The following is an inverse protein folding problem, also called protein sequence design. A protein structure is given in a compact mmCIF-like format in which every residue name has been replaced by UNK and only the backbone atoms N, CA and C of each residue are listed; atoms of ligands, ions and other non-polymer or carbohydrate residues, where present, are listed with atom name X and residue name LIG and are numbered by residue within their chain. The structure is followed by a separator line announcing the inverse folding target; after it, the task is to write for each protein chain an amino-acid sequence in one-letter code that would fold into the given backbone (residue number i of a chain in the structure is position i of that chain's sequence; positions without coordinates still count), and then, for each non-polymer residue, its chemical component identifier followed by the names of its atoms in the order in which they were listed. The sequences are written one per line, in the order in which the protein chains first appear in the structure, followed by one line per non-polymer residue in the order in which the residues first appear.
data_IF_054794338722
#
_entry.id   IF_054794338722
#
_cell.length_a   1.000
_cell.length_b   1.000
_cell.length_c   1.000
_cell.angle_alpha   90.00
_cell.angle_beta   90.00
_cell.angle_gamma   90.00
#
_symmetry.space_group_name_H-M   'P 1'
#
loop_
_entity.id
_entity.type
_entity.pdbx_description
1 polymer ?
#
# COMPACT_ATOMS: atom_id res chain seq x y z
N UNK A 1 -10.43 14.52 45.77
CA UNK A 1 -10.07 13.26 44.55
C UNK A 1 -10.26 13.69 43.54
N UNK A 2 -9.47 13.92 42.38
CA UNK A 2 -9.65 14.22 41.02
C UNK A 2 -10.18 13.00 40.42
N UNK A 3 -10.87 13.51 38.97
CA UNK A 3 -11.43 12.12 38.11
C UNK A 3 -10.29 12.56 36.67
N UNK A 4 -10.02 10.96 36.24
CA UNK A 4 -9.42 11.09 35.14
C UNK A 4 -9.71 11.72 33.77
N UNK A 5 -9.21 12.19 33.23
CA UNK A 5 -9.45 13.34 31.90
C UNK A 5 -9.67 12.50 31.16
N UNK A 6 -10.39 12.97 29.81
CA UNK A 6 -11.04 12.24 28.80
C UNK A 6 -9.34 11.73 27.98
N UNK A 7 -8.73 12.55 27.82
CA UNK A 7 -7.42 12.16 26.99
C UNK A 7 -6.83 10.85 27.60
N UNK A 8 -6.20 10.99 28.96
CA UNK A 8 -6.54 8.98 29.84
C UNK A 8 -6.84 8.24 29.44
N UNK A 9 -8.10 8.59 29.53
CA UNK A 9 -9.01 7.35 29.17
C UNK A 9 -9.33 6.70 27.85
N UNK A 10 -8.80 7.64 26.79
CA UNK A 10 -8.85 6.70 25.53
C UNK A 10 -7.54 6.05 25.43
N UNK A 11 -6.27 6.29 26.07
CA UNK A 11 -5.14 5.19 25.93
C UNK A 11 -5.48 3.99 26.61
N UNK A 12 -6.51 3.78 27.16
CA UNK A 12 -6.98 2.70 28.01
C UNK A 12 -7.01 2.10 26.67
N UNK A 13 -7.55 1.91 25.64
CA UNK A 13 -7.88 1.53 24.88
C UNK A 13 -9.80 0.76 25.26
N UNK A 14 -10.40 1.03 25.61
CA UNK A 14 -12.05 0.44 25.71
C UNK A 14 -13.35 1.10 24.63
N UNK A 15 -14.11 1.59 24.64
CA UNK A 15 -14.75 2.28 23.56
C UNK A 15 -13.68 2.98 22.64
N UNK A 16 -12.21 3.21 23.05
CA UNK A 16 -11.77 4.26 21.50
C UNK A 16 -11.05 3.28 21.05
N UNK A 17 -11.04 2.22 20.73
CA UNK A 17 -10.16 1.44 19.59
C UNK A 17 -10.80 2.07 18.37
N UNK A 18 -9.58 1.79 17.31
CA UNK A 18 -10.13 1.93 15.97
C UNK A 18 -11.29 1.05 15.49
N UNK A 19 -12.37 1.37 15.21
CA UNK A 19 -13.38 0.40 14.11
C UNK A 19 -12.53 0.28 13.01
N UNK A 20 -12.29 -1.53 12.90
CA UNK A 20 -11.79 -1.72 11.47
C UNK A 20 -12.36 -2.88 10.92
N UNK A 21 -13.70 -3.28 11.32
CA UNK A 21 -14.27 -4.69 10.63
C UNK A 21 -14.57 -4.48 9.26
N UNK A 22 -14.77 -3.42 8.69
CA UNK A 22 -15.08 -3.02 7.29
C UNK A 22 -13.79 -2.61 6.76
N UNK A 23 -12.81 -2.37 7.18
CA UNK A 23 -11.49 -1.99 6.82
C UNK A 23 -10.57 -3.21 5.57
N UNK A 24 -10.38 -3.06 4.82
CA UNK A 24 -9.95 -4.30 3.56
C UNK A 24 -8.26 -4.76 3.65
N UNK A 25 -7.39 -4.03 4.24
CA UNK A 25 -6.61 -4.27 4.70
C UNK A 25 -5.39 -3.07 4.90
N UNK A 26 -4.01 -3.89 5.38
CA UNK A 26 -3.13 -2.57 5.46
C UNK A 26 -2.59 -1.93 4.07
N UNK A 27 -2.66 -0.76 4.06
CA UNK A 27 -2.40 -0.13 2.61
C UNK A 27 -0.96 -0.37 2.85
N UNK A 28 0.23 -0.67 2.10
CA UNK A 28 1.63 -0.76 2.30
C UNK A 28 2.04 -1.16 0.72
N UNK A 29 3.09 -0.75 0.34
CA UNK A 29 4.24 -1.30 -0.66
C UNK A 29 4.95 -2.56 0.12
N UNK A 30 4.79 -3.16 -1.39
CA UNK A 30 5.50 -4.40 -1.45
C UNK A 30 6.79 -4.16 -0.75
N UNK A 31 7.21 -5.62 0.28
CA UNK A 31 8.61 -5.59 1.29
C UNK A 31 9.68 -5.63 -0.28
N UNK A 32 10.63 -4.84 0.14
CA UNK A 32 12.04 -4.80 -0.37
C UNK A 32 12.57 -6.23 -0.77
N UNK A 33 12.87 -6.43 -1.95
CA UNK A 33 13.86 -7.90 -2.32
C UNK A 33 14.99 -7.46 -3.48
N UNK A 34 14.99 -8.70 -3.62
CA UNK A 34 16.31 -8.57 -4.21
C UNK A 34 15.97 -8.45 -5.67
N UNK A 35 14.89 -8.11 -6.29
CA UNK A 35 13.95 -7.69 -7.44
C UNK A 35 13.74 -6.57 -7.55
N UNK A 36 13.53 -5.53 -6.83
CA UNK A 36 13.37 -4.35 -6.84
C UNK A 36 14.48 -3.51 -6.31
N UNK A 37 15.54 -4.12 -5.64
CA UNK A 37 16.52 -3.67 -5.67
C UNK A 37 18.00 -3.47 -6.73
N UNK A 38 17.64 -4.66 -7.49
CA UNK A 38 18.52 -4.58 -8.75
C UNK A 38 17.96 -4.33 -10.05
N UNK A 39 16.67 -4.29 -10.25
CA UNK A 39 15.87 -4.54 -11.19
C UNK A 39 14.42 -4.02 -11.22
N UNK A 40 13.72 -4.70 -11.43
CA UNK A 40 12.31 -3.87 -11.01
C UNK A 40 11.29 -5.37 -11.40
N UNK A 41 10.03 -5.21 -10.34
CA UNK A 41 9.21 -6.64 -10.46
C UNK A 41 7.79 -5.49 -11.05
N UNK A 42 7.36 -6.56 -12.04
CA UNK A 42 5.95 -5.81 -13.03
C UNK A 42 4.83 -6.63 -11.93
N UNK A 43 3.74 -5.60 -11.75
CA UNK A 43 2.34 -5.59 -11.06
C UNK A 43 1.04 -5.27 -11.96
N UNK A 44 0.29 -5.95 -11.84
CA UNK A 44 -1.11 -5.46 -12.91
C UNK A 44 -1.92 -5.02 -11.88
N UNK A 45 -2.78 -3.99 -11.91
CA UNK A 45 -3.90 -3.07 -10.98
C UNK A 45 -4.63 -4.47 -11.56
N UNK A 46 -5.44 -5.10 -10.17
CA UNK A 46 -6.53 -5.97 -10.81
C UNK A 46 -7.87 -5.19 -10.41
N UNK A 47 -7.97 -4.35 -9.54
CA UNK A 47 -9.10 -3.75 -8.88
C UNK A 47 -8.68 -2.05 -8.24
N UNK A 48 -9.44 -1.48 -8.07
CA UNK A 48 -9.50 -0.18 -7.46
C UNK A 48 -10.59 -0.09 -6.18
N UNK A 49 -10.20 0.04 -5.09
CA UNK A 49 -11.57 -0.33 -4.34
C UNK A 49 -11.54 1.01 -3.23
N UNK A 50 -12.51 1.38 -1.84
CA UNK A 50 -12.99 1.93 -1.31
C UNK A 50 -12.55 1.16 0.06
N UNK A 51 -11.43 1.77 0.86
CA UNK A 51 -11.19 1.36 2.36
C UNK A 51 -11.96 1.99 3.18
N UNK A 52 -12.91 1.65 4.23
CA UNK A 52 -13.72 2.64 5.30
C UNK A 52 -12.76 3.36 6.34
N UNK A 53 -13.17 4.20 6.06
CA UNK A 53 -11.67 5.04 7.40
C UNK A 53 -10.53 5.50 6.75
N UNK A 54 -10.30 5.40 5.32
CA UNK A 54 -9.62 6.18 4.73
C UNK A 54 -10.24 6.82 3.77
N UNK A 55 -9.32 8.23 3.30
CA UNK A 55 -9.56 9.46 1.78
C UNK A 55 -9.51 8.74 0.74
N UNK A 56 -8.17 8.01 1.00
CA UNK A 56 -7.56 7.57 -0.52
C UNK A 56 -8.15 6.24 -0.97
N UNK A 57 -8.45 5.82 -2.26
CA UNK A 57 -8.61 4.56 -2.51
C UNK A 57 -7.24 3.75 -2.70
N UNK A 58 -7.54 2.27 -2.71
CA UNK A 58 -6.82 1.16 -2.80
C UNK A 58 -6.61 0.62 -4.12
N UNK A 59 -5.62 0.51 -4.57
CA UNK A 59 -5.13 -0.55 -5.74
C UNK A 59 -4.92 -1.78 -5.04
N UNK A 60 -5.34 -2.71 -5.76
CA UNK A 60 -4.91 -4.32 -5.21
C UNK A 60 -4.33 -4.62 -6.60
N UNK A 61 -2.99 -4.34 -6.44
CA UNK A 61 -1.70 -5.25 -7.27
C UNK A 61 -1.43 -6.25 -7.17
N UNK A 62 -1.65 -6.88 -8.45
CA UNK A 62 -1.04 -8.36 -8.42
C UNK A 62 0.24 -8.71 -8.96
N UNK A 63 0.88 -9.40 -8.01
CA UNK A 63 2.82 -9.54 -8.65
C UNK A 63 2.69 -10.90 -8.69
N UNK A 64 3.59 -11.24 -9.82
CA UNK A 64 3.88 -13.02 -9.98
C UNK A 64 5.30 -12.80 -8.42
N UNK A 65 5.38 -13.52 -7.70
CA UNK A 65 6.09 -14.00 -6.74
C UNK A 65 7.59 -14.65 -7.17
N UNK A 66 8.52 -13.65 -6.90
CA UNK A 66 9.91 -14.60 -7.93
C UNK A 66 10.60 -15.23 -7.52
N UNK A 67 10.29 -16.28 -6.00
CA UNK A 67 10.83 -17.24 -5.75
C UNK A 67 9.62 -18.84 -6.24
N UNK A 68 8.80 -18.33 -5.71
CA UNK A 68 7.64 -19.76 -5.73
C UNK A 68 6.55 -19.43 -6.76
N UNK A 69 6.31 -20.38 -7.43
CA UNK A 69 4.86 -20.16 -8.54
C UNK A 69 3.79 -19.63 -7.44
N UNK A 70 3.53 -18.74 -7.39
CA UNK A 70 2.33 -17.72 -7.25
C UNK A 70 1.90 -16.42 -7.47
N UNK A 71 1.09 -16.19 -7.48
CA UNK A 71 0.86 -14.99 -7.52
C UNK A 71 0.79 -14.11 -6.09
N UNK A 72 1.29 -13.19 -5.80
CA UNK A 72 0.90 -12.48 -4.56
C UNK A 72 -0.23 -10.53 -5.07
N UNK A 73 -1.14 -10.98 -4.12
CA UNK A 73 -2.03 -9.44 -4.32
C UNK A 73 -1.40 -8.40 -3.05
N UNK A 74 -1.38 -7.59 -3.45
CA UNK A 74 -0.85 -6.71 -2.25
C UNK A 74 -1.97 -5.27 -2.63
N UNK A 75 -1.82 -4.39 -1.28
CA UNK A 75 -2.65 -3.26 -1.39
C UNK A 75 -1.70 -1.84 -1.00
N UNK A 76 -1.84 -1.45 -2.10
CA UNK A 76 -1.11 0.13 -2.37
C UNK A 76 -2.18 1.11 -2.59
N UNK A 77 -1.95 2.00 -1.77
CA UNK A 77 -2.85 3.56 -2.00
C UNK A 77 -2.56 3.70 -3.02
N UNK A 78 -3.47 4.21 -4.44
CA UNK A 78 -3.91 4.12 -5.41
C UNK A 78 -3.39 5.90 -5.51
N UNK A 79 -2.46 5.96 -6.32
CA UNK A 79 -2.31 7.67 -7.61
C UNK A 79 -3.09 7.87 -8.19
N UNK A 80 -3.74 9.42 -8.14
CA UNK A 80 -4.12 9.50 -9.23
C UNK A 80 -3.90 9.25 -10.54
N UNK A 81 -4.51 9.30 -11.43
CA UNK A 81 -4.31 8.45 -12.76
C UNK A 81 -4.14 6.76 -13.17
N UNK A 82 -3.91 6.28 -11.89
CA UNK A 82 -3.94 4.73 -12.46
C UNK A 82 -5.64 4.26 -12.35
N UNK A 83 -5.32 3.68 -13.29
CA UNK A 83 -6.79 2.69 -13.72
C UNK A 83 -6.48 1.18 -13.38
N UNK A 84 -7.48 0.29 -13.73
CA UNK A 84 -7.86 -1.00 -14.06
C UNK A 84 -6.98 -1.55 -15.20
N UNK A 85 -6.52 -2.32 -15.06
CA UNK A 85 -5.59 -3.71 -15.84
C UNK A 85 -4.36 -2.74 -16.18
N UNK A 86 -3.87 -1.53 -15.63
CA UNK A 86 -2.43 -0.93 -15.66
C UNK A 86 -1.12 -1.64 -15.22
N UNK A 87 -0.36 -1.64 -15.81
CA UNK A 87 0.98 -2.44 -14.96
C UNK A 87 1.55 -1.09 -14.24
N UNK A 88 1.87 -1.79 -12.91
CA UNK A 88 2.93 -1.19 -12.39
C UNK A 88 4.26 -1.85 -12.22
N UNK A 89 5.53 -1.09 -11.99
CA UNK A 89 6.67 -1.21 -12.12
C UNK A 89 7.28 -0.53 -10.96
N UNK A 90 7.70 -1.95 -9.76
CA UNK A 90 8.75 -1.50 -8.62
C UNK A 90 9.96 -2.19 -8.74
N UNK A 91 10.97 -0.62 -8.33
CA UNK A 91 12.13 -1.23 -8.52
C UNK A 91 13.26 -0.19 -8.46
N UNK A 92 14.70 -0.13 -8.46
CA UNK A 92 16.08 0.38 -9.19
C UNK A 92 15.69 0.74 -10.62
N UNK A 93 15.03 0.35 -11.78
CA UNK A 93 15.15 0.05 -12.72
C UNK A 93 13.52 0.10 -13.74
N UNK A 94 13.06 0.49 -12.96
CA UNK A 94 11.54 0.87 -13.29
C UNK A 94 11.76 1.98 -13.69
N UNK A 95 11.04 2.78 -14.85
CA UNK A 95 10.37 4.00 -15.48
C UNK A 95 9.84 4.56 -14.92
N UNK A 96 10.03 5.79 -14.80
CA UNK A 96 9.05 7.08 -14.15
C UNK A 96 8.11 7.21 -15.11
N UNK A 97 7.35 6.93 -14.47
CA UNK A 97 5.62 6.95 -14.81
C UNK A 97 4.86 6.58 -13.59
N UNK A 98 3.67 7.19 -13.68
CA UNK A 98 2.67 7.41 -12.68
C UNK A 98 2.29 6.12 -12.26
N UNK A 99 2.17 6.17 -10.85
CA UNK A 99 1.96 4.84 -10.33
C UNK A 99 2.99 3.58 -9.85
N UNK A 100 4.31 3.91 -10.84
CA UNK A 100 5.70 2.56 -10.70
C UNK A 100 6.36 3.68 -9.18
N UNK A 101 6.54 2.97 -8.71
CA UNK A 101 7.54 2.77 -7.22
C UNK A 101 9.16 2.70 -7.73
N UNK A 102 9.92 3.83 -7.54
CA UNK A 102 11.35 4.36 -7.54
C UNK A 102 12.32 4.10 -6.20
N UNK A 103 13.13 3.86 -6.07
CA UNK A 103 13.78 4.82 -4.87
C UNK A 103 13.91 6.06 -5.21
N UNK A 104 14.05 7.02 -4.04
CA UNK A 104 14.00 8.41 -4.50
C UNK A 104 14.97 9.36 -4.95
N UNK A 105 16.24 8.87 -4.45
CA UNK A 105 17.38 8.84 -5.35
C UNK A 105 17.85 8.80 -6.73
N UNK A 106 16.91 7.99 -7.37
CA UNK A 106 16.39 7.59 -9.01
C UNK A 106 15.61 8.75 -9.34
N UNK A 107 14.68 9.64 -9.03
CA UNK A 107 13.92 10.70 -9.67
C UNK A 107 15.23 12.06 -9.61
N UNK A 108 14.63 12.59 -10.51
CA UNK A 108 15.23 14.07 -10.57
C UNK A 108 14.18 14.61 -9.88
N UNK A 109 15.18 15.87 -9.57
CA UNK A 109 14.99 16.99 -8.73
C UNK A 109 13.60 17.98 -9.50
#
# INVERSE_FOLDING_TARGET
MGRVIRGQRKGAGSVFKAHVKHRKGAAKLRHIDFAERHGYIKGIVKDIIHDPGRGAPLAKVMFRDPYRFKKRTELFIAAEGIHTGQFIYCGKKAQLNIGNVLPVGTMPE
#
